data_IF_836863965394
#
_entry.id   IF_836863965394
#
_cell.length_a   1.000
_cell.length_b   1.000
_cell.length_c   1.000
_cell.angle_alpha   90.00
_cell.angle_beta   90.00
_cell.angle_gamma   90.00
#
_symmetry.space_group_name_H-M   'P 1'
#
loop_
_entity.id
_entity.type
_entity.pdbx_description
1 polymer ?
#
# COMPACT_ATOMS: atom_id res chain seq x y z
N UNK A 1 -3.52 -21.33 -2.60
CA UNK A 1 -2.85 -20.88 -3.36
C UNK A 1 -1.29 -21.44 -3.77
N UNK A 2 -1.01 -21.13 -4.48
CA UNK A 2 0.23 -22.23 -5.56
C UNK A 2 1.80 -21.12 -5.38
N UNK A 3 2.57 -21.08 -5.37
CA UNK A 3 3.81 -20.89 -5.41
C UNK A 3 3.82 -19.62 -6.83
N UNK A 4 3.28 -20.31 -7.81
CA UNK A 4 2.73 -18.74 -8.68
C UNK A 4 2.65 -17.41 -8.00
N UNK A 5 1.47 -17.59 -7.13
CA UNK A 5 0.77 -16.34 -6.73
C UNK A 5 1.14 -15.68 -5.47
N UNK A 6 2.18 -16.88 -4.62
CA UNK A 6 3.31 -15.83 -3.68
C UNK A 6 4.29 -15.16 -4.66
N UNK A 7 4.69 -15.49 -5.50
CA UNK A 7 5.94 -15.27 -6.36
C UNK A 7 5.41 -13.61 -6.96
N UNK A 8 4.34 -13.66 -7.54
CA UNK A 8 3.35 -12.57 -8.30
C UNK A 8 3.55 -11.38 -7.14
N UNK A 9 2.71 -12.11 -6.21
CA UNK A 9 2.61 -10.86 -4.92
C UNK A 9 4.54 -9.94 -4.93
N UNK A 10 4.93 -11.22 -4.33
CA UNK A 10 6.71 -10.52 -3.82
C UNK A 10 7.06 -9.60 -5.31
N UNK A 11 7.21 -10.13 -6.37
CA UNK A 11 7.37 -8.74 -7.47
C UNK A 11 6.42 -8.20 -7.86
N UNK A 12 5.25 -7.77 -7.49
CA UNK A 12 4.13 -6.84 -7.24
C UNK A 12 4.78 -5.61 -6.26
N UNK A 13 5.20 -6.27 -4.90
CA UNK A 13 5.47 -5.30 -4.29
C UNK A 13 7.08 -4.80 -4.86
N UNK A 14 7.92 -5.20 -5.40
CA UNK A 14 9.53 -5.17 -5.55
C UNK A 14 8.66 -4.04 -6.96
N UNK A 15 8.17 -4.20 -7.85
CA UNK A 15 8.01 -3.27 -8.46
C UNK A 15 7.25 -1.70 -8.13
N UNK A 16 6.67 -1.97 -7.27
CA UNK A 16 5.88 -1.23 -6.35
C UNK A 16 7.13 -0.08 -5.89
N UNK A 17 7.85 -0.80 -5.21
CA UNK A 17 9.08 -0.02 -4.35
C UNK A 17 9.43 0.62 -5.48
N UNK A 18 10.11 0.23 -6.68
CA UNK A 18 11.02 0.66 -7.49
C UNK A 18 10.51 1.91 -7.78
N UNK A 19 9.05 1.99 -8.78
CA UNK A 19 8.20 2.95 -8.86
C UNK A 19 8.56 4.34 -8.00
N UNK A 20 7.98 3.56 -7.03
CA UNK A 20 7.74 4.90 -6.06
C UNK A 20 9.21 5.50 -5.85
N UNK A 21 10.01 4.96 -5.55
CA UNK A 21 11.67 5.67 -5.50
C UNK A 21 12.19 6.46 -6.70
N UNK A 22 11.22 5.66 -7.57
CA UNK A 22 11.41 6.88 -8.85
C UNK A 22 10.92 8.08 -8.46
N UNK A 23 9.75 8.17 -8.16
CA UNK A 23 8.83 9.32 -7.98
C UNK A 23 9.06 10.13 -6.86
N UNK A 24 10.07 9.71 -6.05
CA UNK A 24 10.91 10.55 -4.85
C UNK A 24 10.55 10.05 -3.74
N UNK A 25 9.56 9.08 -3.40
CA UNK A 25 9.15 8.60 -2.11
C UNK A 25 10.53 7.87 -1.27
N UNK A 26 10.50 8.65 0.01
CA UNK A 26 11.08 7.45 0.94
C UNK A 26 10.23 6.69 1.28
N UNK A 27 11.29 4.94 0.96
CA UNK A 27 10.80 4.07 1.51
C UNK A 27 11.16 3.80 3.42
N UNK A 28 9.97 3.81 3.68
CA UNK A 28 10.37 3.70 5.02
C UNK A 28 9.83 2.24 6.01
N UNK A 29 8.79 1.24 5.20
CA UNK A 29 8.74 0.19 5.91
C UNK A 29 7.84 -0.53 4.84
N UNK A 30 8.48 -1.83 4.24
CA UNK A 30 7.57 -2.82 3.84
C UNK A 30 6.44 -4.08 4.82
N UNK A 31 5.45 -4.25 4.63
CA UNK A 31 4.39 -5.17 5.17
C UNK A 31 4.75 -5.45 6.73
N UNK A 32 4.23 -4.29 7.08
CA UNK A 32 4.12 -3.70 8.22
C UNK A 32 2.46 -4.49 8.90
N UNK A 33 2.93 -5.39 10.13
CA UNK A 33 1.53 -6.01 10.73
C UNK A 33 1.35 -5.46 11.84
N UNK A 34 0.26 -5.56 12.24
CA UNK A 34 -0.63 -5.78 13.03
C UNK A 34 -1.49 -6.81 13.48
N UNK A 35 -2.58 -6.80 14.93
CA UNK A 35 -2.91 -7.48 15.20
C UNK A 35 -4.59 -7.36 14.19
N UNK A 36 -4.71 -5.99 13.72
CA UNK A 36 -6.02 -5.25 13.05
C UNK A 36 -5.34 -6.22 11.50
N UNK A 37 -4.25 -5.70 10.94
CA UNK A 37 -4.15 -6.35 9.52
C UNK A 37 -2.76 -5.81 8.88
N UNK A 38 -2.48 -5.60 8.02
CA UNK A 38 -1.18 -5.15 7.45
C UNK A 38 -1.55 -4.22 6.44
N UNK A 39 -0.40 -3.62 6.06
CA UNK A 39 0.03 -2.52 5.33
C UNK A 39 1.39 -2.55 4.57
N UNK A 40 1.11 -3.03 3.35
CA UNK A 40 2.01 -3.35 2.34
C UNK A 40 3.43 -2.66 2.17
N UNK A 41 3.00 -0.88 2.03
CA UNK A 41 4.33 -0.63 2.23
C UNK A 41 3.87 1.37 2.34
N UNK A 42 4.90 1.94 3.34
CA UNK A 42 5.01 2.84 4.04
C UNK A 42 5.93 3.77 3.88
N UNK A 43 5.38 4.62 2.89
CA UNK A 43 6.42 5.60 2.17
C UNK A 43 6.62 7.18 3.19
N UNK A 44 7.13 7.97 2.23
CA UNK A 44 7.06 9.66 3.00
C UNK A 44 7.44 10.52 1.50
N UNK A 45 6.61 11.06 1.10
CA UNK A 45 6.83 12.05 0.16
C UNK A 45 7.10 13.35 0.64
N UNK A 46 7.54 14.72 0.72
CA UNK A 46 6.96 15.78 0.90
C UNK A 46 6.55 15.73 2.41
N UNK A 47 6.82 15.37 3.59
CA UNK A 47 6.27 15.69 4.97
C UNK A 47 5.26 14.96 5.22
N UNK A 48 4.32 13.85 4.10
CA UNK A 48 3.40 13.10 4.54
C UNK A 48 3.65 11.85 4.25
N UNK A 49 2.95 10.97 5.14
CA UNK A 49 3.18 9.43 4.88
C UNK A 49 2.02 9.05 4.35
N UNK A 50 2.43 7.83 3.20
CA UNK A 50 1.76 7.21 2.88
C UNK A 50 1.79 5.84 2.84
N UNK A 51 0.76 5.08 3.46
CA UNK A 51 0.30 4.17 3.52
C UNK A 51 -0.62 3.51 2.37
N UNK A 52 -0.03 2.62 1.78
CA UNK A 52 0.30 1.74 0.45
C UNK A 52 -0.42 0.67 -0.01
N UNK A 53 -1.87 0.29 0.02
CA UNK A 53 -1.84 -1.37 -0.55
C UNK A 53 -1.44 -1.39 -2.50
N UNK A 54 -0.74 -2.26 -2.68
CA UNK A 54 -0.17 -3.05 -3.82
C UNK A 54 -1.37 -4.23 -3.71
N UNK A 55 -1.99 -4.13 -5.37
CA UNK A 55 -2.81 -4.99 -6.28
C UNK A 55 -1.90 -5.22 -7.18
N UNK A 56 -1.93 -6.81 -7.21
CA UNK A 56 -1.57 -7.19 -8.39
C UNK A 56 -2.14 -8.02 -9.42
N UNK A 57 -2.69 -7.87 -10.47
CA UNK A 57 -3.80 -8.76 -11.43
C UNK A 57 -3.48 -8.75 -12.78
N UNK A 58 -3.96 -9.86 -13.36
CA UNK A 58 -3.90 -9.85 -14.39
C UNK A 58 -5.42 -9.69 -15.51
N UNK A 59 -6.00 -8.86 -14.46
CA UNK A 59 -7.62 -8.43 -15.25
C UNK A 59 -7.43 -7.11 -15.15
N UNK A 60 -8.50 -6.16 -15.94
CA UNK A 60 -8.30 -5.16 -15.88
C UNK A 60 -9.27 -4.50 -14.18
N UNK A 61 -8.37 -3.85 -13.50
CA UNK A 61 -8.57 -3.13 -12.26
C UNK A 61 -9.83 -1.86 -12.40
N UNK A 62 -10.96 -1.94 -12.13
CA UNK A 62 -11.97 -0.83 -11.51
C UNK A 62 -11.03 0.12 -10.39
N UNK A 63 -11.52 1.37 -10.13
CA UNK A 63 -11.20 2.28 -9.45
C UNK A 63 -12.48 1.91 -8.43
N UNK A 64 -13.45 1.50 -8.73
CA UNK A 64 -14.25 1.27 -7.62
C UNK A 64 -14.18 0.06 -7.14
N UNK A 65 -13.29 -1.07 -7.46
CA UNK A 65 -13.39 -2.44 -6.62
C UNK A 65 -11.97 -2.26 -5.74
N UNK A 66 -11.47 -1.09 -5.65
CA UNK A 66 -10.20 -0.93 -4.94
C UNK A 66 -10.59 -0.91 -3.55
N UNK A 67 -10.60 -0.48 -2.73
CA UNK A 67 -10.92 -0.85 -1.17
C UNK A 67 -12.67 -1.13 -1.05
N UNK A 68 -12.92 -2.03 -0.28
CA UNK A 68 -14.27 -1.69 0.83
C UNK A 68 -14.04 -1.39 2.08
N UNK A 69 -15.15 -0.87 2.21
CA UNK A 69 -14.99 -0.12 3.69
C UNK A 69 -14.77 -1.25 4.72
N UNK A 70 -14.60 -2.33 4.91
CA UNK A 70 -14.03 -3.49 5.72
C UNK A 70 -13.34 -3.71 5.74
N UNK A 71 -12.42 -3.58 4.34
CA UNK A 71 -10.61 -3.55 4.53
C UNK A 71 -10.39 -2.28 4.78
N UNK A 72 -10.61 -1.24 4.33
CA UNK A 72 -10.23 0.29 5.08
C UNK A 72 -10.24 0.68 6.19
N UNK A 73 -11.31 -0.03 6.80
CA UNK A 73 -11.05 -0.27 8.18
C UNK A 73 -10.17 -0.61 9.01
N UNK A 74 -9.81 -2.21 8.60
CA UNK A 74 -8.83 -2.60 9.32
C UNK A 74 -7.59 -1.61 9.00
N UNK A 75 -7.03 -1.35 7.56
CA UNK A 75 -6.33 -0.53 7.12
C UNK A 75 -5.85 0.85 8.20
N UNK A 76 -7.09 1.15 8.50
CA UNK A 76 -7.10 2.71 9.70
C UNK A 76 -6.97 2.32 10.92
N UNK A 77 -7.00 1.04 11.34
CA UNK A 77 -6.65 0.29 12.68
C UNK A 77 -5.28 0.20 12.72
N UNK A 78 -4.70 -0.20 11.81
CA UNK A 78 -3.49 -0.61 11.45
C UNK A 78 -2.18 0.64 11.44
N UNK A 79 -2.59 1.71 10.63
CA UNK A 79 -2.41 3.07 10.74
C UNK A 79 -2.31 3.80 12.28
N UNK A 80 -3.40 4.11 13.11
CA UNK A 80 -3.44 4.04 14.52
C UNK A 80 -2.38 3.30 15.22
N UNK A 81 -2.33 1.80 14.89
CA UNK A 81 -1.26 1.24 15.88
C UNK A 81 0.21 1.29 15.59
N UNK A 82 0.19 1.55 14.13
CA UNK A 82 1.81 2.42 13.88
C UNK A 82 1.99 3.50 14.53
N UNK A 83 1.11 4.75 14.30
CA UNK A 83 1.41 5.53 14.92
C UNK A 83 1.78 5.79 16.56
N UNK A 84 0.37 4.71 17.07
CA UNK A 84 0.74 4.48 18.73
C UNK A 84 2.46 3.89 18.37
N UNK A 85 2.66 2.76 18.00
CA UNK A 85 4.12 2.39 18.26
C UNK A 85 5.09 3.36 17.96
N UNK A 86 5.19 4.37 17.08
CA UNK A 86 6.09 5.12 17.10
C UNK A 86 6.04 6.94 17.70
N UNK A 87 4.92 6.37 18.66
CA UNK A 87 5.14 7.70 19.45
C UNK A 87 4.89 9.06 18.81
N UNK A 88 4.24 9.05 17.15
CA UNK A 88 4.17 10.41 16.60
C UNK A 88 3.24 10.04 15.98
N UNK A 89 2.23 10.97 15.58
CA UNK A 89 1.38 11.23 14.68
C UNK A 89 1.32 12.21 13.87
N UNK A 90 1.59 11.71 12.34
CA UNK A 90 1.97 12.98 10.88
C UNK A 90 1.12 12.68 10.16
N UNK A 91 0.36 13.92 9.25
CA UNK A 91 -0.69 14.14 8.71
C UNK A 91 -0.03 12.61 7.26
N UNK A 92 -1.14 11.58 6.89
CA UNK A 92 -0.91 10.75 5.96
C UNK A 92 -2.02 10.67 4.98
N UNK A 93 -1.98 9.56 4.00
CA UNK A 93 -2.99 9.44 3.23
C UNK A 93 -2.61 7.64 2.70
N UNK A 94 -4.02 7.27 2.22
CA UNK A 94 -4.17 5.94 1.80
C UNK A 94 -4.12 5.83 0.25
N UNK A 95 -2.93 5.11 -0.26
CA UNK A 95 -2.85 4.87 -1.38
C UNK A 95 -3.03 3.77 -1.85
N UNK A 96 -3.22 3.17 -3.25
CA UNK A 96 -3.35 1.89 -3.97
C UNK A 96 -2.56 2.04 -5.21
N UNK A 97 -1.41 1.04 -5.32
CA UNK A 97 -0.85 0.83 -6.39
C UNK A 97 -1.59 -0.76 -7.09
N UNK A 98 -1.82 -0.26 -8.47
CA UNK A 98 -2.32 -1.32 -9.05
C UNK A 98 -1.19 -2.08 -10.49
N UNK A 99 -0.62 -3.07 -10.32
CA UNK A 99 -0.23 -3.76 -11.06
C UNK A 99 -0.78 -4.83 -12.16
N UNK A 100 -0.87 -4.32 -13.21
CA UNK A 100 -1.05 -5.07 -14.17
C UNK A 100 0.06 -5.44 -15.82
N UNK A 101 0.53 -6.54 -15.43
CA UNK A 101 1.68 -6.84 -16.41
C UNK A 101 2.60 -6.17 -15.78
N UNK A 102 2.94 -4.96 -16.52
CA UNK A 102 4.24 -3.90 -16.41
C UNK A 102 4.01 -2.86 -16.11
N UNK A 103 2.39 -2.68 -16.12
CA UNK A 103 1.85 -1.47 -16.18
C UNK A 103 1.46 -1.19 -14.54
N UNK A 104 1.64 0.15 -13.90
CA UNK A 104 1.43 0.96 -13.11
C UNK A 104 0.49 2.12 -12.76
N UNK A 105 -0.66 1.78 -11.63
CA UNK A 105 -1.78 2.41 -11.86
C UNK A 105 -1.24 3.14 -10.18
N UNK A 106 -1.36 4.13 -10.26
CA UNK A 106 -1.18 4.86 -9.17
C UNK A 106 -2.57 5.32 -8.33
N UNK A 107 -2.92 5.25 -7.62
CA UNK A 107 -4.44 5.87 -7.13
C UNK A 107 -4.07 6.45 -5.89
N UNK A 108 -3.99 7.83 -6.06
CA UNK A 108 -3.27 8.59 -4.69
C UNK A 108 -4.98 8.83 -3.90
N UNK A 109 -4.72 8.84 -2.31
CA UNK A 109 -5.31 9.40 -1.33
C UNK A 109 -6.70 8.90 -1.69
N UNK A 110 -7.14 7.48 -1.33
CA UNK A 110 -8.43 6.48 -1.99
C UNK A 110 -9.35 6.58 -0.25
N UNK A 111 -8.57 6.96 0.76
CA UNK A 111 -9.40 6.76 1.82
C UNK A 111 -10.85 7.32 1.67
N UNK A 112 -11.07 8.50 1.28
CA UNK A 112 -11.88 9.37 1.47
C UNK A 112 -12.22 9.95 0.12
#
# INVERSE_FOLDING_TARGET
MGLKSYFDGILGEDKACEFLKKQGFKLIKRNFHSQFGEIDIIAKKDGILHFIEVKYTQKDYEISERLDNKKLNKILKTIDFYHLKNGISEDFQIDLICIKNDKIQFCENISF
#
